data_IF_606298384031
#
_entry.id   IF_606298384031
#
_cell.length_a   1.000
_cell.length_b   1.000
_cell.length_c   1.000
_cell.angle_alpha   90.00
_cell.angle_beta   90.00
_cell.angle_gamma   90.00
#
_symmetry.space_group_name_H-M   'P 1'
#
loop_
_entity.id
_entity.type
_entity.pdbx_description
1 polymer ?
#
# COMPACT_ATOMS: atom_id res chain seq x y z
N UNK A 1 -2.66 -58.44 -23.08
CA UNK A 1 -1.36 -57.52 -22.59
C UNK A 1 -1.14 -55.64 -23.63
N UNK A 2 -2.29 -55.14 -22.80
CA UNK A 2 -2.43 -53.93 -23.45
C UNK A 2 -3.39 -52.81 -22.14
N UNK A 3 -2.86 -53.47 -20.56
CA UNK A 3 -3.86 -52.75 -19.78
C UNK A 3 -2.45 -52.66 -18.56
N UNK A 4 -1.48 -52.85 -18.96
CA UNK A 4 -0.07 -52.50 -18.14
C UNK A 4 0.55 -51.07 -18.25
N UNK A 5 -0.03 -50.72 -19.48
CA UNK A 5 1.37 -49.44 -19.87
C UNK A 5 0.47 -48.34 -19.89
N UNK A 6 -0.96 -48.11 -19.39
CA UNK A 6 -1.56 -46.86 -19.13
C UNK A 6 -1.19 -45.96 -17.77
N UNK A 7 -0.73 -47.01 -16.73
CA UNK A 7 -0.49 -46.81 -15.35
C UNK A 7 0.66 -45.75 -15.12
N UNK A 8 1.19 -46.31 -15.57
CA UNK A 8 2.75 -45.15 -15.75
C UNK A 8 2.80 -44.01 -16.00
N UNK A 9 2.31 -43.61 -17.33
CA UNK A 9 2.55 -42.75 -17.41
C UNK A 9 0.77 -41.32 -16.97
N UNK A 10 0.35 -41.59 -16.11
CA UNK A 10 -0.71 -41.03 -15.97
C UNK A 10 -0.31 -40.33 -14.38
N UNK A 11 0.77 -41.20 -14.03
CA UNK A 11 0.88 -40.92 -12.71
C UNK A 11 2.36 -40.07 -12.31
N UNK A 12 3.14 -39.83 -13.95
CA UNK A 12 4.29 -38.79 -13.81
C UNK A 12 3.98 -37.69 -14.10
N UNK A 13 3.23 -37.05 -14.41
CA UNK A 13 2.26 -36.11 -15.10
C UNK A 13 2.12 -35.23 -13.99
N UNK A 14 1.80 -35.46 -12.54
CA UNK A 14 1.11 -34.34 -11.46
C UNK A 14 1.91 -34.31 -10.07
N UNK A 15 2.99 -34.73 -10.00
CA UNK A 15 3.99 -34.67 -9.50
C UNK A 15 4.81 -33.51 -9.92
N UNK A 16 4.93 -32.98 -10.96
CA UNK A 16 5.94 -31.46 -11.59
C UNK A 16 4.96 -30.13 -11.55
N UNK A 17 3.58 -31.00 -11.26
CA UNK A 17 2.49 -29.51 -10.96
C UNK A 17 2.08 -28.72 -9.99
N UNK A 18 3.11 -29.44 -8.53
CA UNK A 18 2.66 -28.91 -7.23
C UNK A 18 3.70 -28.62 -6.49
N UNK A 19 5.10 -28.75 -7.03
CA UNK A 19 6.65 -28.67 -6.13
C UNK A 19 7.11 -27.24 -6.80
N UNK A 20 7.21 -26.11 -5.68
CA UNK A 20 7.99 -25.13 -6.00
C UNK A 20 9.05 -24.93 -6.07
N UNK A 21 9.02 -24.59 -8.01
CA UNK A 21 10.68 -24.11 -8.43
C UNK A 21 11.35 -22.79 -7.96
N UNK A 22 12.98 -23.34 -7.55
CA UNK A 22 13.71 -21.98 -7.61
C UNK A 22 13.59 -20.42 -8.41
N UNK A 23 12.96 -20.63 -9.26
CA UNK A 23 12.26 -19.23 -10.12
C UNK A 23 11.25 -18.50 -9.51
N UNK A 24 9.97 -19.89 -8.90
CA UNK A 24 9.34 -19.42 -7.99
C UNK A 24 9.45 -18.60 -6.95
N UNK A 25 10.37 -19.67 -5.99
CA UNK A 25 11.01 -18.69 -4.74
C UNK A 25 11.24 -17.78 -5.07
N UNK A 26 12.04 -16.67 -6.11
CA UNK A 26 12.46 -15.68 -6.39
C UNK A 26 11.51 -14.70 -6.42
N UNK A 27 10.55 -15.42 -7.82
CA UNK A 27 9.59 -14.25 -7.79
C UNK A 27 8.77 -13.81 -6.65
N UNK A 28 8.28 -15.12 -5.77
CA UNK A 28 8.11 -14.84 -4.52
C UNK A 28 8.79 -14.08 -3.42
N UNK A 29 9.22 -13.89 -3.27
CA UNK A 29 10.27 -13.04 -2.64
C UNK A 29 9.81 -11.64 -3.00
N UNK A 30 10.46 -11.55 -4.33
CA UNK A 30 10.23 -10.45 -5.36
C UNK A 30 8.81 -9.82 -4.64
N UNK A 31 8.10 -10.40 -4.82
CA UNK A 31 6.67 -9.92 -4.34
C UNK A 31 6.01 -9.50 -2.91
N UNK A 32 6.89 -9.84 -2.31
CA UNK A 32 7.19 -10.16 -0.80
C UNK A 32 7.85 -8.67 -0.22
N UNK A 33 9.21 -8.39 -1.37
CA UNK A 33 9.78 -7.53 -1.39
C UNK A 33 8.85 -6.30 -2.02
N UNK A 34 8.36 -5.76 -2.78
CA UNK A 34 7.71 -5.34 -3.25
C UNK A 34 6.10 -4.47 -2.36
N UNK A 35 5.99 -5.87 -1.98
CA UNK A 35 4.47 -5.80 -0.51
C UNK A 35 5.10 -4.92 0.72
N UNK A 36 6.70 -5.12 0.83
CA UNK A 36 7.36 -4.30 2.16
C UNK A 36 7.66 -3.18 1.72
N UNK A 37 7.92 -2.39 0.56
CA UNK A 37 8.57 -1.19 -0.05
C UNK A 37 7.19 -0.25 0.00
N UNK A 38 5.92 -1.18 -0.48
CA UNK A 38 4.74 -0.55 -0.32
C UNK A 38 4.57 -0.33 1.20
N UNK A 39 4.69 -1.21 1.86
CA UNK A 39 4.01 -0.51 3.43
C UNK A 39 4.84 0.37 4.31
N UNK A 40 6.14 0.49 3.68
CA UNK A 40 7.12 1.60 4.08
C UNK A 40 6.18 2.90 3.58
N UNK A 41 5.96 3.11 2.43
CA UNK A 41 5.56 4.00 1.74
C UNK A 41 4.47 4.67 2.31
N UNK A 42 3.73 3.90 3.12
CA UNK A 42 2.53 4.13 3.89
C UNK A 42 2.94 4.45 5.30
N UNK A 43 3.46 4.10 5.66
CA UNK A 43 3.90 4.04 7.30
C UNK A 43 4.64 5.23 7.67
N UNK A 44 5.13 5.63 6.68
CA UNK A 44 5.80 7.31 6.73
C UNK A 44 4.63 8.40 6.17
N UNK A 45 4.15 7.86 5.39
CA UNK A 45 2.49 8.72 5.15
C UNK A 45 1.57 9.06 5.97
N UNK A 46 1.24 7.90 6.72
CA UNK A 46 0.27 8.17 8.39
C UNK A 46 1.45 8.49 9.54
N UNK A 47 2.87 8.48 9.33
CA UNK A 47 3.42 8.98 10.74
C UNK A 47 3.87 10.91 10.41
N UNK A 48 3.74 10.79 9.06
CA UNK A 48 3.63 12.50 9.08
C UNK A 48 2.24 13.06 9.07
N UNK A 49 0.95 12.32 8.76
CA UNK A 49 -0.27 12.87 9.20
C UNK A 49 -0.15 13.26 11.11
N UNK A 50 0.05 12.03 11.25
CA UNK A 50 0.37 11.86 12.83
C UNK A 50 0.98 12.91 13.54
N UNK A 51 2.04 13.26 13.23
CA UNK A 51 3.21 14.55 13.20
C UNK A 51 2.39 15.49 13.49
N UNK A 52 1.77 15.32 12.43
CA UNK A 52 1.49 17.18 11.77
C UNK A 52 0.05 17.27 12.45
N UNK A 53 -0.65 16.60 13.15
CA UNK A 53 -1.93 16.18 14.14
C UNK A 53 -1.19 17.10 15.35
N UNK A 54 -0.70 16.60 15.60
CA UNK A 54 0.27 16.47 17.09
C UNK A 54 0.80 18.07 17.40
N UNK A 55 1.39 18.40 16.50
CA UNK A 55 1.67 19.72 16.16
C UNK A 55 0.80 20.82 16.37
N UNK A 56 -0.70 20.50 15.29
CA UNK A 56 -1.51 21.00 15.48
C UNK A 56 -2.30 21.02 17.11
N UNK A 57 -1.87 20.17 17.39
CA UNK A 57 -2.87 20.30 19.22
C UNK A 57 -1.71 21.19 20.14
N UNK A 58 -0.41 20.84 19.91
CA UNK A 58 0.65 22.02 20.89
C UNK A 58 -0.11 23.36 20.59
N UNK A 59 -0.41 23.53 19.71
CA UNK A 59 -1.06 25.53 19.01
C UNK A 59 -1.84 25.55 19.37
N UNK A 60 -2.46 24.82 19.85
CA UNK A 60 -4.07 24.55 20.37
C UNK A 60 -4.54 24.52 21.89
N UNK A 61 -5.10 25.97 22.59
CA UNK A 61 -5.11 25.16 24.24
C UNK A 61 -6.39 24.73 24.13
N UNK A 62 -6.64 23.42 24.54
CA UNK A 62 -7.91 22.94 24.89
C UNK A 62 -8.13 22.02 23.78
N UNK A 63 -9.46 21.63 23.71
CA UNK A 63 -10.14 20.28 22.84
C UNK A 63 -10.42 20.90 21.65
N UNK A 64 -10.08 20.28 20.27
CA UNK A 64 -10.04 21.07 19.12
C UNK A 64 -11.58 20.64 18.92
N UNK A 65 -11.63 21.49 17.82
CA UNK A 65 -13.40 22.29 17.01
C UNK A 65 -13.47 21.49 16.12
N UNK A 66 -14.70 21.03 15.54
CA UNK A 66 -15.06 19.65 14.80
C UNK A 66 -14.97 20.80 13.40
N UNK A 67 -14.90 22.28 12.94
CA UNK A 67 -15.38 22.69 11.76
C UNK A 67 -13.69 23.41 11.78
N UNK A 68 -12.46 22.61 12.60
CA UNK A 68 -10.78 23.05 11.83
C UNK A 68 -10.73 22.00 11.13
N UNK A 69 -10.77 22.29 9.78
CA UNK A 69 -10.66 22.15 8.29
C UNK A 69 -9.38 21.29 8.58
N UNK A 70 -8.38 21.87 8.95
CA UNK A 70 -6.59 21.07 9.16
C UNK A 70 -6.78 19.92 9.59
N UNK A 71 -7.33 20.18 11.26
CA UNK A 71 -7.61 19.16 11.86
C UNK A 71 -8.52 17.47 10.89
N UNK A 72 -9.75 17.90 11.06
CA UNK A 72 -10.34 17.51 9.72
C UNK A 72 -9.94 16.72 8.50
N UNK A 73 -8.89 17.43 7.98
CA UNK A 73 -8.22 16.64 7.09
C UNK A 73 -7.25 16.05 7.11
N UNK A 74 -6.50 16.00 8.99
CA UNK A 74 -5.47 15.28 8.81
C UNK A 74 -6.17 14.00 9.59
N UNK A 75 -7.14 14.00 10.56
CA UNK A 75 -7.61 13.24 11.18
C UNK A 75 -7.68 11.49 9.67
N UNK A 76 -9.15 12.40 8.84
CA UNK A 76 -9.72 11.93 7.48
C UNK A 76 -8.54 11.10 7.11
N UNK A 77 -7.46 11.71 7.03
CA UNK A 77 -5.78 11.45 6.07
C UNK A 77 -5.25 10.24 7.31
N UNK A 78 -5.74 10.06 8.19
CA UNK A 78 -5.37 9.22 9.06
C UNK A 78 -5.71 7.53 9.05
N UNK A 79 -6.76 8.09 8.69
CA UNK A 79 -8.47 6.86 8.62
C UNK A 79 -7.56 5.68 7.70
N UNK A 80 -7.09 6.81 6.22
CA UNK A 80 -7.73 5.83 5.39
C UNK A 80 -6.07 5.14 5.02
N UNK A 81 -4.55 6.28 5.82
CA UNK A 81 -3.62 5.31 5.80
C UNK A 81 -3.34 4.64 6.68
N UNK A 82 -4.19 4.37 8.10
CA UNK A 82 -4.06 3.34 8.87
C UNK A 82 -4.45 2.10 8.40
N UNK A 83 -5.66 2.20 7.57
CA UNK A 83 -6.87 1.14 7.39
C UNK A 83 -5.22 0.17 6.39
N UNK A 84 -5.13 1.40 5.53
CA UNK A 84 -4.21 0.75 4.27
C UNK A 84 -2.48 0.40 4.04
N UNK A 85 -2.24 0.74 5.56
CA UNK A 85 -0.85 0.42 6.07
C UNK A 85 -1.11 -0.99 6.85
N UNK A 86 -2.11 -1.30 7.68
CA UNK A 86 -2.87 -3.02 8.32
C UNK A 86 -2.42 -3.26 7.10
N UNK A 87 -3.29 -2.96 5.93
CA UNK A 87 -3.55 -4.42 4.61
C UNK A 87 -2.56 -4.59 4.22
N UNK A 88 -1.71 -3.89 4.13
CA UNK A 88 -0.39 -4.70 3.30
C UNK A 88 0.62 -5.11 4.23
N UNK A 89 0.55 -4.47 5.58
CA UNK A 89 1.34 -5.28 6.58
C UNK A 89 0.97 -6.61 6.58
N UNK A 90 -0.76 -7.02 6.50
CA UNK A 90 -0.98 -8.04 6.57
C UNK A 90 -0.75 -8.77 5.06
N UNK A 91 -0.67 -8.29 4.39
CA UNK A 91 -0.42 -8.69 2.39
C UNK A 91 1.12 -9.23 2.58
N UNK A 92 1.78 -8.39 3.18
CA UNK A 92 3.49 -8.86 3.53
C UNK A 92 3.36 -10.15 4.22
N UNK A 93 2.49 -10.20 5.46
CA UNK A 93 2.52 -11.57 6.06
C UNK A 93 2.37 -13.14 5.48
N UNK A 94 1.28 -12.49 4.40
CA UNK A 94 0.75 -13.52 4.02
C UNK A 94 1.77 -14.41 2.84
N UNK A 95 2.38 -13.10 2.24
CA UNK A 95 3.72 -13.13 1.14
C UNK A 95 4.49 -13.81 1.83
N UNK A 96 4.68 -13.46 2.76
CA UNK A 96 6.19 -14.01 3.68
C UNK A 96 5.94 -15.61 4.20
N UNK A 97 5.22 -15.79 4.58
CA UNK A 97 4.15 -17.01 4.89
C UNK A 97 4.40 -17.90 3.84
N UNK A 98 4.05 -17.90 2.44
CA UNK A 98 4.12 -18.68 1.55
C UNK A 98 5.92 -18.48 1.17
N UNK A 99 6.64 -17.72 0.97
CA UNK A 99 7.87 -17.87 0.58
C UNK A 99 8.41 -18.70 1.62
N UNK A 100 8.38 -19.00 3.13
CA UNK A 100 8.72 -19.50 4.02
C UNK A 100 8.19 -20.73 3.62
N UNK A 101 7.29 -21.55 3.32
CA UNK A 101 7.05 -22.81 2.56
C UNK A 101 7.59 -22.90 1.27
N UNK A 102 7.59 -21.84 0.35
CA UNK A 102 8.67 -22.52 -0.68
C UNK A 102 9.62 -23.17 -0.54
N UNK A 103 10.46 -21.86 0.41
CA UNK A 103 11.58 -22.95 1.24
C UNK A 103 12.28 -23.43 1.70
N UNK A 104 11.32 -24.04 2.23
CA UNK A 104 11.26 -25.31 3.05
C UNK A 104 10.96 -26.71 2.44
N UNK A 105 10.47 -26.37 1.12
CA UNK A 105 9.75 -27.76 -0.28
C UNK A 105 11.51 -28.07 -0.60
N UNK A 106 11.19 -29.44 -0.18
CA UNK A 106 12.67 -30.10 -0.75
C UNK A 106 13.32 -30.36 -2.03
N UNK A 107 12.08 -29.43 -3.42
CA UNK A 107 12.62 -29.45 -4.29
C UNK A 107 14.07 -28.01 -5.17
N UNK A 108 13.53 -27.27 -3.64
CA UNK A 108 14.21 -25.73 -3.79
C UNK A 108 15.17 -25.82 -2.37
N UNK A 109 15.19 -26.03 -1.20
CA UNK A 109 15.84 -26.45 -0.02
C UNK A 109 17.55 -26.28 -0.67
N UNK A 110 18.17 -26.94 -1.41
CA UNK A 110 19.68 -27.19 -1.51
C UNK A 110 20.07 -25.97 -2.12
N UNK A 111 18.86 -24.80 -2.45
CA UNK A 111 19.17 -23.68 -3.58
C UNK A 111 18.78 -22.55 -2.24
N UNK A 112 17.93 -22.96 -1.52
CA UNK A 112 17.46 -21.88 -0.51
C UNK A 112 18.39 -21.64 0.28
N UNK A 113 19.62 -22.94 1.09
CA UNK A 113 20.21 -22.58 1.67
C UNK A 113 21.80 -21.79 2.17
N UNK A 114 22.00 -20.83 0.57
CA UNK A 114 22.78 -19.97 0.38
C UNK A 114 22.61 -18.47 0.26
N UNK A 115 22.96 -18.05 -0.25
CA UNK A 115 22.86 -16.00 -0.01
C UNK A 115 21.17 -15.72 -0.40
N UNK A 116 20.14 -16.79 -0.47
CA UNK A 116 19.00 -16.63 -0.48
C UNK A 116 18.04 -16.69 0.84
N UNK A 117 18.71 -17.11 1.88
CA UNK A 117 18.44 -17.20 3.34
C UNK A 117 18.63 -16.48 3.72
N UNK A 118 19.96 -15.66 3.28
CA UNK A 118 20.01 -14.43 4.28
C UNK A 118 19.19 -13.12 3.71
N UNK A 119 18.74 -13.48 2.19
CA UNK A 119 18.06 -12.53 1.78
C UNK A 119 16.50 -12.39 2.66
N UNK A 120 16.18 -13.85 2.47
CA UNK A 120 14.94 -14.16 3.33
C UNK A 120 14.76 -14.15 4.62
N UNK A 121 16.05 -13.59 5.19
CA UNK A 121 16.14 -13.32 6.49
C UNK A 121 16.12 -12.07 7.29
N UNK A 122 16.31 -11.49 5.92
CA UNK A 122 16.17 -9.41 6.09
C UNK A 122 14.81 -9.31 5.77
N UNK A 123 14.49 -10.01 4.75
CA UNK A 123 12.76 -9.39 4.87
C UNK A 123 12.22 -9.71 5.53
N UNK A 124 12.07 -11.18 6.49
CA UNK A 124 11.41 -11.41 7.53
C UNK A 124 11.42 -10.43 8.61
N UNK A 125 12.88 -9.89 8.78
CA UNK A 125 13.46 -8.97 9.70
C UNK A 125 12.58 -7.42 9.36
N UNK A 126 12.65 -7.08 8.25
CA UNK A 126 11.82 -5.74 7.81
C UNK A 126 10.20 -6.33 8.00
N UNK A 127 9.77 -7.01 7.54
CA UNK A 127 8.35 -7.53 8.05
C UNK A 127 7.97 -7.05 9.48
N UNK A 128 9.12 -8.07 10.64
CA UNK A 128 8.70 -7.59 11.90
C UNK A 128 8.98 -6.58 12.42
N UNK A 129 9.55 -5.00 12.10
CA UNK A 129 9.58 -3.61 12.14
C UNK A 129 8.61 -3.19 12.12
N UNK A 130 7.16 -3.56 10.79
CA UNK A 130 6.61 -3.47 9.94
C UNK A 130 5.56 -3.68 11.27
N UNK A 131 5.09 -4.89 11.79
CA UNK A 131 4.30 -5.56 12.88
C UNK A 131 4.08 -4.75 13.87
N UNK A 132 5.99 -4.38 14.39
CA UNK A 132 5.60 -3.72 15.41
C UNK A 132 5.42 -2.02 15.22
N UNK A 133 5.77 -1.52 14.57
CA UNK A 133 5.29 -0.31 13.84
C UNK A 133 4.23 0.17 13.61
N UNK A 134 3.26 -1.18 13.06
CA UNK A 134 1.64 -0.87 13.13
C UNK A 134 1.21 -1.21 14.03
N UNK A 135 1.12 -1.59 14.91
CA UNK A 135 1.18 -1.72 16.64
C UNK A 135 1.41 -0.02 17.28
N UNK A 136 2.38 -0.04 17.33
CA UNK A 136 2.58 1.46 17.87
C UNK A 136 1.92 2.16 17.03
N UNK A 137 1.61 2.67 16.02
CA UNK A 137 0.90 3.58 15.33
C UNK A 137 -0.83 3.61 15.31
N UNK A 138 -1.17 2.31 15.59
CA UNK A 138 -2.52 2.19 15.43
C UNK A 138 -2.98 2.45 17.16
N UNK A 139 -2.14 2.37 18.31
CA UNK A 139 -2.38 2.81 20.10
C UNK A 139 -2.25 3.90 19.52
N UNK A 140 -1.36 4.39 19.12
CA UNK A 140 -1.34 6.34 19.00
C UNK A 140 -2.37 6.51 18.63
N UNK A 141 -2.91 6.12 17.07
CA UNK A 141 -4.23 6.81 16.85
C UNK A 141 -5.36 6.18 17.38
N UNK A 142 -5.45 5.22 18.28
CA UNK A 142 -6.61 5.38 19.16
C UNK A 142 -6.57 5.99 20.11
N UNK A 143 -5.30 6.15 20.94
CA UNK A 143 -5.17 7.38 22.02
C UNK A 143 -5.64 8.87 21.62
N UNK A 144 -5.28 9.17 20.17
CA UNK A 144 -4.85 10.28 20.09
C UNK A 144 -6.12 10.98 18.51
N UNK A 145 -6.30 10.23 17.85
CA UNK A 145 -6.95 10.45 16.42
C UNK A 145 -8.57 10.03 17.15
N UNK A 146 -8.64 8.96 17.43
CA UNK A 146 -9.80 8.22 17.47
C UNK A 146 -10.77 9.30 18.11
N UNK A 147 -10.56 9.53 19.68
CA UNK A 147 -12.11 10.56 19.89
C UNK A 147 -12.63 11.34 19.20
N UNK A 148 -11.38 12.75 18.87
CA UNK A 148 -11.62 13.21 17.65
C UNK A 148 -12.77 12.58 16.86
N UNK A 149 -12.24 11.69 16.36
CA UNK A 149 -12.52 10.87 14.26
C UNK A 149 -14.09 10.65 15.11
N UNK A 150 -14.51 9.81 16.57
CA UNK A 150 -15.31 9.20 16.70
C UNK A 150 -16.55 10.86 17.20
N UNK A 151 -15.79 11.92 17.40
CA UNK A 151 -16.90 13.02 17.74
C UNK A 151 -16.95 13.55 16.38
N UNK A 152 -16.07 14.53 15.94
CA UNK A 152 -15.96 15.02 14.27
C UNK A 152 -16.21 14.33 13.32
N UNK A 153 -16.36 12.85 13.03
CA UNK A 153 -16.37 12.30 11.96
C UNK A 153 -15.71 12.87 10.88
N UNK A 154 -14.43 13.10 10.63
CA UNK A 154 -13.80 14.10 9.68
C UNK A 154 -13.92 12.98 8.25
N UNK A 155 -13.69 13.95 7.35
CA UNK A 155 -13.71 13.29 5.66
C UNK A 155 -13.26 14.13 4.80
N UNK A 156 -12.38 12.86 4.06
CA UNK A 156 -11.53 13.89 3.26
C UNK A 156 -12.54 14.82 2.07
N UNK A 157 -12.35 15.87 2.11
CA UNK A 157 -12.89 16.96 0.61
C UNK A 157 -12.24 17.46 -0.11
N UNK A 158 -12.65 17.36 -1.42
CA UNK A 158 -12.06 18.37 -2.69
C UNK A 158 -11.55 19.60 -2.22
N UNK A 159 -9.99 19.31 -2.20
CA UNK A 159 -9.44 20.81 -2.24
C UNK A 159 -8.85 21.04 -0.90
N UNK A 160 -8.84 20.20 0.37
CA UNK A 160 -9.03 20.12 1.82
C UNK A 160 -7.05 20.29 1.92
N UNK A 161 -6.58 21.47 1.13
CA UNK A 161 -4.72 21.72 1.50
C UNK A 161 -4.43 22.55 2.73
N UNK A 162 -4.25 21.79 3.27
CA UNK A 162 -3.02 22.41 4.88
C UNK A 162 -3.49 23.02 5.78
N UNK A 163 -2.53 23.30 6.65
CA UNK A 163 -1.91 24.67 7.07
C UNK A 163 -0.93 24.63 7.06
N UNK A 164 0.37 25.38 6.37
CA UNK A 164 1.81 25.83 6.24
C UNK A 164 2.19 26.82 6.13
N UNK A 165 1.84 27.46 4.32
CA UNK A 165 2.21 28.82 4.04
C UNK A 165 1.73 29.74 3.14
N UNK A 166 1.33 30.80 2.52
CA UNK A 166 0.27 31.52 2.08
C UNK A 166 0.31 31.49 0.60
N UNK A 167 -1.16 31.44 -0.09
CA UNK A 167 -1.27 31.63 -1.48
C UNK A 167 -2.33 32.71 -1.07
N UNK A 168 -2.48 33.92 -1.25
CA UNK A 168 -3.48 35.26 -2.42
C UNK A 168 -3.91 34.57 -3.38
N UNK A 169 -5.23 33.47 -3.14
CA UNK A 169 -6.33 33.26 -4.28
C UNK A 169 -5.71 32.25 -5.05
N UNK A 170 -7.08 31.76 -6.08
CA UNK A 170 -7.73 30.54 -5.46
C UNK A 170 -6.82 28.78 -5.28
N UNK A 171 -7.55 28.48 -3.98
CA UNK A 171 -6.62 27.53 -3.25
C UNK A 171 -6.54 26.44 -4.25
N UNK A 172 -5.12 26.17 -4.82
CA UNK A 172 -4.69 24.74 -5.41
C UNK A 172 -4.13 23.91 -4.50
N UNK A 173 -4.50 23.50 -3.51
CA UNK A 173 -3.91 22.45 -2.84
C UNK A 173 -3.96 20.63 -3.58
N UNK A 174 -2.80 20.06 -3.20
CA UNK A 174 -2.86 18.50 -3.16
C UNK A 174 -3.69 18.08 -2.19
N UNK A 175 -4.16 16.98 -3.20
CA UNK A 175 -5.46 16.03 -2.84
C UNK A 175 -5.64 14.87 -3.11
N UNK A 176 -5.63 13.23 -2.48
CA UNK A 176 -4.66 12.16 -2.89
C UNK A 176 -5.26 10.87 -2.59
N UNK A 177 -5.46 10.02 -3.48
CA UNK A 177 -5.64 8.65 -3.03
C UNK A 177 -5.58 7.56 -4.54
N UNK A 178 -5.22 6.56 -4.06
CA UNK A 178 -5.10 5.05 -4.68
C UNK A 178 -5.25 4.70 -6.23
N UNK A 179 -4.07 4.44 -7.37
CA UNK A 179 -3.60 3.66 -7.83
C UNK A 179 -2.65 2.49 -7.80
N UNK A 180 -3.56 1.49 -7.44
CA UNK A 180 -3.13 -0.23 -7.81
C UNK A 180 -2.98 -0.42 -9.83
N UNK A 181 -1.68 -1.53 -9.63
CA UNK A 181 -1.26 -1.96 -10.86
C UNK A 181 -1.17 -2.06 -12.46
N UNK A 182 0.16 -1.64 -12.17
CA UNK A 182 0.15 -1.33 -13.79
C UNK A 182 0.31 0.11 -14.75
N UNK A 183 -0.22 1.22 -14.05
CA UNK A 183 -0.17 2.26 -14.90
C UNK A 183 -0.26 3.57 -13.87
N UNK A 184 -0.22 4.67 -14.85
CA UNK A 184 -0.21 6.15 -13.79
C UNK A 184 -1.15 7.55 -13.84
N UNK A 185 -1.08 8.02 -12.95
CA UNK A 185 -2.49 9.03 -12.83
C UNK A 185 -2.18 10.09 -14.10
N UNK A 186 -3.32 11.28 -14.46
CA UNK A 186 -2.54 12.37 -15.20
C UNK A 186 -3.52 13.31 -15.14
N UNK A 187 -3.40 14.96 -14.74
CA UNK A 187 -1.65 14.83 -14.07
C UNK A 187 -1.80 14.53 -13.16
N UNK A 188 -0.80 13.59 -12.57
CA UNK A 188 -0.29 12.88 -10.64
C UNK A 188 -0.37 14.37 -10.78
N UNK A 189 -0.34 14.14 -9.25
CA UNK A 189 0.54 15.44 -8.30
C UNK A 189 1.40 14.29 -7.51
N UNK A 190 1.02 13.05 -6.56
CA UNK A 190 1.81 12.52 -6.15
C UNK A 190 1.51 10.74 -6.42
N UNK A 191 1.79 10.08 -5.50
CA UNK A 191 1.62 8.64 -4.92
C UNK A 191 1.25 8.93 -3.41
N UNK A 192 0.57 8.51 -2.62
CA UNK A 192 0.51 8.33 -1.09
C UNK A 192 0.14 6.92 -0.63
N UNK A 193 0.44 6.21 -1.24
CA UNK A 193 0.37 4.77 -0.67
C UNK A 193 0.72 4.34 -1.93
N UNK A 194 1.03 2.42 -2.05
CA UNK A 194 1.23 1.29 -2.82
C UNK A 194 0.02 1.47 -3.87
N UNK A 195 -0.93 1.18 -3.08
CA UNK A 195 -2.25 1.62 -3.86
C UNK A 195 -2.86 2.97 -3.80
N UNK A 196 -2.22 3.94 -3.17
CA UNK A 196 -2.76 5.89 -3.33
C UNK A 196 -1.66 6.01 -4.27
N UNK A 197 -2.53 6.87 -4.86
CA UNK A 197 -2.24 8.91 -5.13
C UNK A 197 -2.68 10.16 -5.10
N UNK A 198 -1.57 11.12 -4.40
CA UNK A 198 -1.71 12.34 -4.64
C UNK A 198 -1.69 12.87 -6.04
N UNK A 199 -2.87 14.06 -6.21
CA UNK A 199 -3.64 14.07 -7.63
C UNK A 199 -3.80 15.96 -7.63
N UNK A 200 -3.51 16.62 -8.25
CA UNK A 200 -4.06 18.10 -8.62
C UNK A 200 -5.55 17.68 -8.52
N UNK A 201 -6.58 18.53 -7.93
CA UNK A 201 -8.06 18.87 -7.78
C UNK A 201 -8.57 18.44 -9.31
N UNK A 202 -7.90 18.15 -10.34
CA UNK A 202 -8.23 17.22 -11.77
C UNK A 202 -7.32 16.54 -11.82
N UNK A 203 -7.46 15.08 -12.46
CA UNK A 203 -6.59 13.94 -12.88
C UNK A 203 -7.38 13.28 -13.44
N UNK A 204 -6.62 11.97 -13.77
CA UNK A 204 -7.14 10.38 -14.56
C UNK A 204 -5.93 9.65 -14.48
N UNK A 205 -6.31 8.79 -14.89
CA UNK A 205 -5.32 7.06 -15.05
C UNK A 205 -4.95 6.84 -16.45
N UNK A 206 -4.07 6.58 -16.53
CA UNK A 206 -3.44 5.50 -18.19
C UNK A 206 -2.33 4.80 -17.83
N UNK A 207 -2.12 3.57 -18.52
CA UNK A 207 -1.15 2.57 -18.25
C UNK A 207 0.59 3.61 -18.71
N UNK A 208 0.08 4.39 -19.61
CA UNK A 208 1.19 5.29 -19.93
C UNK A 208 0.83 7.21 -19.88
N UNK A 209 1.66 7.37 -19.06
CA UNK A 209 1.23 9.12 -18.84
C UNK A 209 0.71 10.10 -19.85
N UNK A 210 -0.48 10.94 -19.51
CA UNK A 210 -0.57 11.90 -20.87
C UNK A 210 -1.33 11.04 -21.67
N UNK A 211 -1.68 10.06 -21.64
CA UNK A 211 -2.84 9.22 -22.53
C UNK A 211 -4.34 9.56 -22.31
N UNK A 212 -4.82 10.49 -21.40
CA UNK A 212 -5.78 9.95 -20.81
C UNK A 212 -5.92 11.75 -20.45
N UNK A 213 -7.21 12.76 -21.04
CA UNK A 213 -7.74 13.60 -20.15
C UNK A 213 -8.58 14.26 -18.72
N UNK A 214 -7.89 15.07 -18.21
CA UNK A 214 -7.64 15.45 -16.93
C UNK A 214 -8.95 15.86 -16.52
N UNK A 215 -9.75 14.84 -15.35
CA UNK A 215 -11.25 15.65 -15.00
C UNK A 215 -11.09 15.75 -13.37
N UNK A 216 -12.07 16.39 -12.44
CA UNK A 216 -11.98 16.43 -10.93
C UNK A 216 -11.56 15.92 -10.08
N UNK A 217 -10.62 15.99 -9.29
CA UNK A 217 -10.45 14.62 -8.20
C UNK A 217 -10.56 15.22 -6.68
N UNK A 218 -10.39 14.48 -5.90
CA UNK A 218 -10.76 14.96 -4.48
C UNK A 218 -9.77 14.44 -2.94
N UNK A 219 -9.64 14.89 -1.88
CA UNK A 219 -8.35 13.97 -1.33
C UNK A 219 -8.84 12.71 -0.65
N UNK A 220 -8.46 11.88 -0.77
CA UNK A 220 -8.66 10.54 -0.72
C UNK A 220 -9.51 9.59 -1.55
N UNK A 221 -9.05 10.34 -3.24
CA UNK A 221 -9.56 9.14 -4.48
C UNK A 221 -8.06 8.49 -5.29
N UNK A 222 -8.84 7.15 -5.50
CA UNK A 222 -8.01 6.22 -6.04
C UNK A 222 -8.34 6.42 -7.99
N UNK A 223 -7.32 5.97 -8.65
CA UNK A 223 -7.07 5.91 -10.23
C UNK A 223 -6.62 4.77 -10.36
N UNK A 224 -7.08 3.90 -12.00
CA UNK A 224 -6.64 2.54 -11.78
C UNK A 224 -6.85 2.21 -13.02
N UNK A 225 -6.40 0.88 -14.47
CA UNK A 225 -7.08 0.88 -15.21
C UNK A 225 -8.33 0.48 -16.19
N UNK A 226 -8.64 1.05 -17.50
CA UNK A 226 -10.09 0.44 -17.50
C UNK A 226 -9.98 -1.19 -18.68
N UNK A 227 -10.89 -2.06 -17.81
CA UNK A 227 -10.83 -3.21 -18.12
C UNK A 227 -10.57 -3.69 -19.78
N UNK A 228 -9.44 -4.09 -19.75
CA UNK A 228 -8.68 -5.21 -20.50
C UNK A 228 -8.57 -5.50 -21.96
N UNK A 229 -7.53 -6.17 -22.18
CA UNK A 229 -7.11 -6.56 -23.75
C UNK A 229 -6.21 -5.69 -24.63
N UNK A 230 -5.00 -5.73 -24.83
CA UNK A 230 -4.18 -6.02 -25.78
C UNK A 230 -4.52 -4.82 -27.01
N UNK A 231 -3.43 -4.40 -27.16
CA UNK A 231 -3.10 -3.60 -28.69
C UNK A 231 -3.65 -2.01 -28.50
N UNK A 232 -2.82 -1.15 -29.57
CA UNK A 232 -1.82 -1.38 -30.06
C UNK A 232 -1.06 -0.09 -29.36
N UNK A 233 0.48 0.02 -29.50
CA UNK A 233 2.02 -0.66 -30.66
C UNK A 233 3.12 -0.86 -29.79
#
# INVERSE_FOLDING_TARGET
>A
MLLLTLTRAALAQDLALLAPTPQELRAGMGTLETRLDHADAVAESLQAVHNAWAQALVALPGRPACDDARLGSLAARSEVFGVAYRDLVQSARVASTRVQRMAAAPTVQAVAEGVLAADLTDLEARLAVHERGYAELAAWQQAELTPYVTRCKPALTAGAGEPGARILQPDPGPVAVLALEGGVPHPTRALIHPSVWLVPPEACWAPIAGTCTPAPVAPGAALGPADQGSATE
#
